data_IF_359809674207
#
_entry.id   IF_359809674207
#
_cell.length_a   1.000
_cell.length_b   1.000
_cell.length_c   1.000
_cell.angle_alpha   90.00
_cell.angle_beta   90.00
_cell.angle_gamma   90.00
#
_symmetry.space_group_name_H-M   'P 1'
#
loop_
_entity.id
_entity.type
_entity.pdbx_description
1 polymer ?
#
# COMPACT_ATOMS: atom_id res chain seq x y z
N UNK A 1 2.51 -13.14 9.10
CA UNK A 1 1.24 -13.28 7.75
C UNK A 1 1.78 -13.99 6.76
N UNK A 2 0.98 -15.09 6.29
CA UNK A 2 0.86 -15.73 4.98
C UNK A 2 0.86 -15.25 3.65
N UNK A 3 1.34 -15.54 2.34
CA UNK A 3 1.41 -14.41 1.14
C UNK A 3 0.39 -14.06 0.32
N UNK A 4 -1.08 -14.65 0.94
CA UNK A 4 -2.61 -14.01 0.63
C UNK A 4 -3.06 -13.37 1.52
N UNK A 5 -2.76 -12.97 2.52
CA UNK A 5 -2.92 -12.05 3.94
C UNK A 5 -2.30 -11.00 3.43
N UNK A 6 -1.10 -10.98 3.28
CA UNK A 6 -0.43 -9.49 2.77
C UNK A 6 -0.91 -8.90 1.42
N UNK A 7 -1.09 -9.63 0.59
CA UNK A 7 -1.69 -9.41 -0.22
C UNK A 7 -3.24 -8.42 -0.44
N UNK A 8 -4.15 -9.44 0.33
CA UNK A 8 -5.43 -8.64 0.75
C UNK A 8 -5.11 -7.38 1.83
N UNK A 9 -3.84 -7.30 2.51
CA UNK A 9 -3.63 -6.06 3.02
C UNK A 9 -3.09 -4.94 2.33
N UNK A 10 -2.34 -5.10 1.41
CA UNK A 10 -2.01 -4.23 0.27
C UNK A 10 -3.17 -3.68 -0.89
N UNK A 11 -4.29 -4.85 -0.98
CA UNK A 11 -5.33 -4.35 -1.83
C UNK A 11 -6.19 -3.15 -0.81
N UNK A 12 -6.05 -3.73 0.19
CA UNK A 12 -7.48 -2.48 0.68
C UNK A 12 -6.69 -1.35 1.04
N UNK A 13 -5.27 -1.19 1.01
CA UNK A 13 -4.02 0.16 1.55
C UNK A 13 -4.43 0.91 -0.10
N UNK A 14 -4.62 -0.02 -1.07
CA UNK A 14 -4.43 0.31 -2.72
C UNK A 14 -5.77 1.04 -2.43
N UNK A 15 -7.03 0.75 -1.90
CA UNK A 15 -8.25 1.70 -2.17
C UNK A 15 -8.06 3.22 -1.34
N UNK A 16 -6.97 2.99 -0.49
CA UNK A 16 -6.88 4.64 0.18
C UNK A 16 -7.16 4.51 1.42
N UNK A 17 -7.37 3.00 2.20
CA UNK A 17 -7.55 3.41 4.18
C UNK A 17 -6.30 3.71 4.70
N UNK A 18 -7.08 4.44 5.85
CA UNK A 18 -6.00 4.57 6.75
C UNK A 18 -5.66 3.33 7.62
N UNK A 19 -4.23 3.45 8.19
CA UNK A 19 -3.36 2.67 8.84
C UNK A 19 -4.63 2.32 10.37
N UNK A 20 -5.27 3.10 10.52
CA UNK A 20 -6.11 3.02 12.12
C UNK A 20 -6.74 1.98 11.61
N UNK A 21 -7.93 2.30 10.44
CA UNK A 21 -8.57 1.82 9.89
C UNK A 21 -8.21 0.23 9.65
N UNK A 22 -7.13 -0.48 8.73
CA UNK A 22 -6.88 -1.48 8.48
C UNK A 22 -6.67 -2.45 10.03
N UNK A 23 -5.78 -1.74 11.20
CA UNK A 23 -5.85 -2.25 12.70
C UNK A 23 -7.44 -3.10 12.67
N UNK A 24 -8.53 -2.16 12.64
CA UNK A 24 -9.62 -2.52 12.83
C UNK A 24 -10.45 -3.83 11.87
N UNK A 25 -9.99 -3.63 10.75
CA UNK A 25 -10.42 -4.45 9.46
C UNK A 25 -9.64 -6.14 9.82
N UNK A 26 -8.45 -5.74 10.66
CA UNK A 26 -7.44 -6.77 10.27
C UNK A 26 -6.93 -7.19 11.85
N UNK A 27 -8.53 -7.29 13.46
CA UNK A 27 -7.50 -7.23 14.52
C UNK A 27 -7.18 -8.75 14.64
N UNK A 28 -6.85 -9.38 14.39
CA UNK A 28 -5.98 -10.88 13.94
C UNK A 28 -4.97 -10.68 13.86
N UNK A 29 -4.40 -9.55 12.82
CA UNK A 29 -3.22 -9.90 12.44
C UNK A 29 -2.34 -8.99 13.54
N UNK A 30 -1.03 -8.89 13.84
CA UNK A 30 -0.07 -7.88 14.26
C UNK A 30 0.08 -6.67 14.27
N UNK A 31 -0.10 -5.48 14.70
CA UNK A 31 -0.27 -4.17 13.99
C UNK A 31 1.25 -4.11 13.50
N UNK A 32 2.60 -4.72 14.13
CA UNK A 32 3.56 -4.36 13.47
C UNK A 32 3.87 -4.67 12.25
N UNK A 33 3.29 -5.65 11.32
CA UNK A 33 2.71 -6.36 10.48
C UNK A 33 2.57 -5.49 9.33
N UNK A 34 1.03 -4.96 9.98
CA UNK A 34 0.27 -4.23 9.32
C UNK A 34 0.78 -2.91 8.81
N UNK A 35 1.35 -2.29 9.72
CA UNK A 35 2.63 -1.53 9.77
C UNK A 35 3.57 -1.23 8.63
N UNK A 36 4.02 -2.42 8.86
CA UNK A 36 5.31 -2.44 7.82
C UNK A 36 4.71 -2.73 6.56
N UNK A 37 3.21 -3.32 5.95
CA UNK A 37 3.26 -3.61 4.94
C UNK A 37 2.80 -2.21 4.04
N UNK A 38 2.30 -1.49 5.18
CA UNK A 38 1.34 0.21 4.49
C UNK A 38 2.73 1.02 4.33
N UNK A 39 3.75 1.15 5.03
CA UNK A 39 5.36 1.55 4.90
C UNK A 39 5.32 1.75 3.89
N UNK A 40 5.71 -0.24 3.19
CA UNK A 40 6.38 -0.25 2.10
C UNK A 40 5.35 0.22 1.00
N UNK A 41 4.20 -0.11 0.88
CA UNK A 41 3.35 0.35 0.15
C UNK A 41 3.28 1.64 -0.35
N UNK A 42 3.05 2.51 0.48
CA UNK A 42 3.88 4.16 0.38
C UNK A 42 4.62 4.76 -0.12
N UNK A 43 6.30 3.85 0.57
CA UNK A 43 7.18 4.25 -0.07
C UNK A 43 7.00 3.61 -1.25
N UNK A 44 6.77 2.54 -1.92
CA UNK A 44 6.27 2.30 -3.22
C UNK A 44 5.87 3.09 -4.13
N UNK A 45 4.75 3.70 -3.46
CA UNK A 45 3.70 4.42 -4.66
C UNK A 45 4.45 5.49 -4.63
N UNK A 46 5.23 6.49 -3.47
CA UNK A 46 6.24 7.90 -3.77
C UNK A 46 7.00 7.55 -5.23
N UNK A 47 7.93 6.26 -5.19
CA UNK A 47 8.52 5.62 -5.96
C UNK A 47 8.01 5.70 -7.47
N UNK A 48 6.87 5.14 -7.12
CA UNK A 48 5.97 4.92 -8.77
C UNK A 48 5.44 6.13 -9.56
N UNK A 49 4.87 7.54 -8.41
CA UNK A 49 4.61 8.76 -8.45
C UNK A 49 5.90 9.72 -9.07
N UNK A 50 6.98 9.17 -8.62
CA UNK A 50 8.20 9.87 -9.31
C UNK A 50 8.64 9.59 -10.84
N UNK A 51 8.15 8.68 -10.78
CA UNK A 51 8.63 7.78 -12.20
C UNK A 51 7.37 8.10 -13.44
N UNK A 52 6.30 8.33 -12.92
CA UNK A 52 5.02 8.66 -13.99
C UNK A 52 4.70 10.20 -14.07
N UNK A 53 5.64 10.79 -13.66
CA UNK A 53 6.05 12.17 -13.64
C UNK A 53 6.86 12.50 -14.87
N UNK A 54 6.90 11.72 -15.58
CA UNK A 54 7.71 11.99 -16.90
C UNK A 54 7.61 11.94 -17.76
N UNK A 55 6.51 10.69 -18.20
CA UNK A 55 5.95 10.35 -19.80
C UNK A 55 5.22 11.53 -20.49
N UNK A 56 5.50 12.99 -20.58
CA UNK A 56 5.27 13.62 -21.09
C UNK A 56 4.96 12.99 -22.56
N UNK A 57 4.05 12.48 -23.18
CA UNK A 57 3.39 11.50 -24.11
C UNK A 57 3.75 12.69 -25.17
N UNK A 58 4.40 13.20 -25.35
CA UNK A 58 4.24 14.05 -27.07
C UNK A 58 3.99 13.31 -28.57
N UNK A 59 2.21 13.38 -28.38
CA UNK A 59 1.78 13.34 -29.39
C UNK A 59 1.31 14.36 -30.24
N UNK A 60 2.62 15.09 -30.94
CA UNK A 60 2.94 16.15 -31.95
C UNK A 60 4.18 15.80 -32.82
#
# INVERSE_FOLDING_TARGET
MNARDQLTVENFISTGMELETLYTCFPDFPKEEISEIYSRYKANQENLNNEVTNISINCS
#
